data_IF_292770232724
#
_entry.id   IF_292770232724
#
_cell.length_a   1.000
_cell.length_b   1.000
_cell.length_c   1.000
_cell.angle_alpha   90.00
_cell.angle_beta   90.00
_cell.angle_gamma   90.00
#
_symmetry.space_group_name_H-M   'P 1'
#
loop_
_entity.id
_entity.type
_entity.pdbx_description
1 polymer ?
#
# COMPACT_ATOMS: atom_id res chain seq x y z
N UNK A 1 -26.57 -41.83 7.98
CA UNK A 1 -26.60 -40.72 8.46
C UNK A 1 -25.69 -41.08 9.72
N UNK A 2 -25.06 -41.98 10.59
CA UNK A 2 -24.56 -42.00 11.80
C UNK A 2 -23.20 -42.34 11.24
N UNK A 3 -22.45 -42.68 10.44
CA UNK A 3 -21.60 -42.83 9.85
C UNK A 3 -20.73 -42.20 9.45
N UNK A 4 -21.70 -40.73 8.75
CA UNK A 4 -20.93 -39.27 8.67
C UNK A 4 -20.16 -38.81 10.04
N UNK A 5 -20.82 -38.87 10.59
CA UNK A 5 -20.72 -37.77 11.98
C UNK A 5 -19.36 -38.31 12.61
N UNK A 6 -18.85 -39.51 12.26
CA UNK A 6 -18.11 -39.75 13.11
C UNK A 6 -16.38 -39.43 12.60
N UNK A 7 -16.53 -39.23 11.46
CA UNK A 7 -15.07 -38.64 10.86
C UNK A 7 -14.95 -37.11 10.72
N UNK A 8 -16.10 -36.11 11.33
CA UNK A 8 -15.18 -35.18 11.58
C UNK A 8 -14.65 -34.52 13.18
N UNK A 9 -14.39 -35.71 13.94
CA UNK A 9 -13.32 -35.52 14.84
C UNK A 9 -12.28 -35.77 15.11
N UNK A 10 -11.35 -36.94 14.44
CA UNK A 10 -9.76 -37.82 14.48
C UNK A 10 -9.13 -36.65 13.93
N UNK A 11 -9.31 -35.73 14.01
CA UNK A 11 -7.94 -34.55 12.72
C UNK A 11 -7.53 -33.97 13.41
N UNK A 12 -7.38 -33.06 14.92
CA UNK A 12 -6.81 -32.21 15.66
C UNK A 12 -5.54 -32.80 15.43
N UNK A 13 -4.52 -32.66 14.86
CA UNK A 13 -2.84 -32.98 15.16
C UNK A 13 -2.66 -32.03 15.84
N UNK A 14 -1.61 -32.39 16.94
CA UNK A 14 -0.90 -31.38 17.99
C UNK A 14 -0.23 -30.58 17.86
N UNK A 15 -0.07 -29.81 16.07
CA UNK A 15 -0.04 -29.13 15.91
C UNK A 15 -1.05 -27.78 15.38
N UNK A 16 -2.35 -28.17 15.57
CA UNK A 16 -3.49 -27.85 15.34
C UNK A 16 -3.96 -27.37 16.80
N UNK A 17 -3.77 -28.11 17.44
CA UNK A 17 -3.36 -27.36 18.97
C UNK A 17 -2.71 -26.21 19.63
N UNK A 18 -1.43 -26.78 18.84
CA UNK A 18 0.17 -25.19 18.87
C UNK A 18 -0.50 -24.02 18.26
N UNK A 19 -0.76 -24.11 17.27
CA UNK A 19 -1.23 -22.98 16.22
C UNK A 19 -2.47 -22.28 16.33
N UNK A 20 -3.70 -23.24 17.37
CA UNK A 20 -4.36 -22.47 18.24
C UNK A 20 -3.85 -22.03 19.38
N UNK A 21 -3.17 -22.50 20.01
CA UNK A 21 -2.68 -21.71 21.20
C UNK A 21 -1.51 -20.37 20.43
N UNK A 22 -0.55 -20.31 19.95
CA UNK A 22 -0.27 -19.15 19.36
C UNK A 22 -1.28 -18.19 18.75
N UNK A 23 -2.42 -18.55 18.17
CA UNK A 23 -3.53 -17.44 18.02
C UNK A 23 -3.96 -16.87 19.09
N UNK A 24 -4.44 -17.61 19.76
CA UNK A 24 -4.62 -17.45 21.29
C UNK A 24 -3.79 -16.22 22.01
N UNK A 25 -2.45 -16.24 21.94
CA UNK A 25 -1.69 -15.70 22.79
C UNK A 25 -1.75 -14.33 21.69
N UNK A 26 -1.25 -14.42 20.21
CA UNK A 26 -1.29 -13.42 19.31
C UNK A 26 -2.43 -12.17 19.53
N UNK A 27 -3.89 -12.95 19.46
CA UNK A 27 -4.83 -12.01 20.19
C UNK A 27 -5.16 -11.32 21.24
N UNK A 28 -4.81 -12.52 22.24
CA UNK A 28 -4.48 -11.63 23.44
C UNK A 28 -3.64 -10.67 23.65
N UNK A 29 -2.64 -10.16 22.92
CA UNK A 29 -1.68 -9.23 23.17
C UNK A 29 -1.91 -8.14 22.28
N UNK A 30 -2.60 -8.62 21.35
CA UNK A 30 -3.05 -7.23 20.28
C UNK A 30 -4.23 -6.85 21.47
N UNK A 31 -4.80 -7.61 21.96
CA UNK A 31 -6.07 -6.38 22.67
C UNK A 31 -5.69 -5.93 23.67
N UNK A 32 -4.63 -6.92 24.74
CA UNK A 32 -4.53 -5.87 26.41
C UNK A 32 -3.23 -4.43 25.74
N UNK A 33 -2.68 -4.95 24.32
CA UNK A 33 -1.76 -3.89 23.74
C UNK A 33 -3.05 -2.27 23.21
N UNK A 34 -3.81 -2.68 22.55
CA UNK A 34 -5.15 -1.71 22.34
C UNK A 34 -5.54 -1.08 23.89
N UNK A 35 -6.11 -2.41 24.50
CA UNK A 35 -6.41 -1.36 25.86
C UNK A 35 -6.14 -0.38 26.12
N UNK A 36 -4.29 -1.45 26.79
CA UNK A 36 -3.75 -0.09 27.10
C UNK A 36 -3.22 1.29 26.66
N UNK A 37 -3.24 0.82 25.05
CA UNK A 37 -3.23 2.12 24.68
C UNK A 37 -4.28 3.19 24.64
N UNK A 38 -5.52 3.00 24.84
CA UNK A 38 -6.50 3.31 24.75
C UNK A 38 -6.75 4.05 26.13
N UNK A 39 -6.30 3.35 26.87
CA UNK A 39 -6.55 3.82 28.42
C UNK A 39 -5.48 5.30 29.09
N UNK A 40 -4.56 4.39 28.52
CA UNK A 40 -2.96 5.69 28.83
C UNK A 40 -3.40 6.96 28.32
N UNK A 41 -4.36 7.46 27.95
CA UNK A 41 -4.42 9.32 27.46
C UNK A 41 -3.40 9.70 26.77
N UNK A 42 -2.65 8.73 26.30
CA UNK A 42 -1.16 9.37 25.55
C UNK A 42 -1.61 10.11 24.34
N UNK A 43 -2.80 9.86 23.63
CA UNK A 43 -2.91 9.95 22.01
C UNK A 43 -4.07 10.55 21.81
N UNK A 44 -4.11 12.09 21.30
CA UNK A 44 -5.05 13.13 21.09
C UNK A 44 -5.97 12.71 20.85
N UNK A 45 -7.46 13.11 20.38
CA UNK A 45 -8.43 13.18 19.09
C UNK A 45 -7.58 13.33 17.55
N UNK A 46 -7.42 14.32 17.86
CA UNK A 46 -6.82 14.53 16.54
C UNK A 46 -5.76 13.44 15.86
N UNK A 47 -5.09 12.71 16.58
CA UNK A 47 -3.89 11.80 16.25
C UNK A 47 -4.93 10.80 16.11
N UNK A 48 -5.97 10.17 16.48
CA UNK A 48 -6.77 9.15 16.28
C UNK A 48 -7.72 9.44 14.93
N UNK A 49 -8.07 10.72 14.53
CA UNK A 49 -8.48 10.68 13.48
C UNK A 49 -7.36 10.78 12.46
N UNK A 50 -6.09 11.54 12.24
CA UNK A 50 -5.09 11.02 11.39
C UNK A 50 -4.79 9.61 11.04
N UNK A 51 -4.75 8.95 12.30
CA UNK A 51 -4.24 7.13 12.12
C UNK A 51 -5.44 6.66 11.64
N UNK A 52 -6.69 7.31 11.58
CA UNK A 52 -8.33 6.61 10.73
C UNK A 52 -8.05 6.86 9.31
N UNK A 53 -8.08 8.09 9.18
CA UNK A 53 -7.61 8.24 7.54
C UNK A 53 -6.18 7.44 6.77
N UNK A 54 -5.09 7.61 7.61
CA UNK A 54 -3.84 6.87 7.11
C UNK A 54 -4.36 5.55 6.96
N UNK A 55 -5.35 5.09 7.79
CA UNK A 55 -5.40 3.35 7.44
C UNK A 55 -6.06 3.20 6.66
N UNK A 56 -7.00 4.30 6.42
CA UNK A 56 -8.19 4.11 5.56
C UNK A 56 -7.69 4.08 4.00
N UNK A 57 -6.50 5.46 3.71
CA UNK A 57 -6.06 5.11 2.72
C UNK A 57 -4.98 4.12 2.42
N UNK A 58 -4.40 3.81 3.22
CA UNK A 58 -3.36 2.84 3.12
C UNK A 58 -3.98 1.36 2.35
N UNK A 59 -5.27 1.13 2.98
CA UNK A 59 -6.40 0.26 3.13
C UNK A 59 -7.09 0.63 1.51
N UNK A 60 -7.17 1.95 1.17
CA UNK A 60 -7.74 1.86 -0.57
C UNK A 60 -6.44 1.34 -1.56
N UNK A 61 -5.31 1.96 -0.78
CA UNK A 61 -4.34 1.33 -2.22
C UNK A 61 -3.83 -0.31 -2.04
N UNK A 62 -3.93 -0.77 -1.21
CA UNK A 62 -3.91 -2.62 -1.18
C UNK A 62 -5.42 -3.04 -1.52
N UNK A 63 -6.70 -2.71 -1.35
CA UNK A 63 -7.71 -2.54 -2.08
C UNK A 63 -8.18 -3.22 -3.49
N UNK A 64 -7.46 -1.51 -4.18
CA UNK A 64 -7.29 -1.14 -5.45
C UNK A 64 -5.98 -2.15 -6.09
N UNK A 65 -4.93 -2.57 -5.23
CA UNK A 65 -3.91 -3.13 -5.99
C UNK A 65 -4.39 -4.83 -5.91
N UNK A 66 -5.18 -5.58 -5.09
CA UNK A 66 -6.11 -6.63 -5.46
C UNK A 66 -7.06 -6.48 -6.37
N UNK A 67 -7.73 -5.42 -6.32
CA UNK A 67 -8.56 -5.36 -7.50
C UNK A 67 -8.07 -5.30 -8.81
N UNK A 68 -6.95 -4.41 -9.01
CA UNK A 68 -6.19 -5.06 -10.37
C UNK A 68 -6.03 -6.36 -10.22
N UNK A 69 -4.85 -7.05 -9.42
CA UNK A 69 -4.81 -8.08 -9.71
C UNK A 69 -5.73 -9.29 -10.30
N UNK A 70 -6.97 -9.42 -9.81
CA UNK A 70 -7.93 -10.58 -9.83
C UNK A 70 -9.16 -9.60 -10.74
N UNK A 71 -8.85 -8.62 -11.49
CA UNK A 71 -9.34 -7.88 -12.75
C UNK A 71 -8.49 -8.74 -14.22
N UNK A 72 -6.74 -8.33 -13.86
CA UNK A 72 -6.00 -9.00 -15.07
C UNK A 72 -6.14 -10.10 -14.85
N UNK A 73 -5.84 -10.79 -13.52
CA UNK A 73 -6.30 -12.40 -13.91
C UNK A 73 -7.42 -13.27 -14.11
N UNK A 74 -8.20 -12.30 -13.63
CA UNK A 74 -9.87 -12.91 -14.56
C UNK A 74 -10.23 -12.87 -15.91
N UNK A 75 -9.57 -11.88 -16.48
CA UNK A 75 -9.40 -12.03 -18.26
C UNK A 75 -8.66 -12.83 -18.66
N UNK A 76 -7.47 -12.75 -18.28
CA UNK A 76 -6.29 -13.15 -19.11
C UNK A 76 -5.75 -15.04 -18.67
N UNK A 77 -6.31 -15.68 -17.39
CA UNK A 77 -6.15 -16.65 -16.96
C UNK A 77 -4.60 -16.54 -16.87
N UNK A 78 -4.03 -15.80 -16.42
CA UNK A 78 -2.41 -16.09 -16.65
C UNK A 78 -1.90 -14.94 -15.54
N UNK A 79 -0.62 -15.99 -14.83
CA UNK A 79 0.39 -15.17 -13.82
C UNK A 79 1.21 -13.75 -14.65
N UNK A 80 0.14 -12.75 -14.20
CA UNK A 80 1.25 -11.60 -14.91
C UNK A 80 2.40 -11.05 -13.57
N UNK A 81 3.59 -11.56 -13.63
CA UNK A 81 4.26 -10.52 -12.48
C UNK A 81 4.63 -9.42 -13.00
N UNK A 82 4.69 -8.87 -14.32
CA UNK A 82 5.29 -7.46 -14.44
C UNK A 82 4.26 -6.23 -14.61
N UNK A 83 3.33 -6.98 -13.34
CA UNK A 83 1.67 -5.79 -13.36
C UNK A 83 2.67 -4.85 -12.17
N UNK A 84 3.22 -5.29 -11.23
CA UNK A 84 4.16 -4.36 -10.29
C UNK A 84 5.18 -3.10 -10.90
N UNK A 85 5.65 -3.56 -12.19
CA UNK A 85 6.49 -2.67 -12.69
C UNK A 85 5.87 -2.10 -13.59
N UNK A 86 4.29 -2.22 -13.94
CA UNK A 86 3.45 -1.13 -14.50
C UNK A 86 3.02 -0.06 -14.11
N UNK A 87 2.50 -0.24 -12.39
CA UNK A 87 2.76 0.33 -11.49
C UNK A 87 3.90 1.43 -11.07
N UNK A 88 4.72 1.35 -11.21
CA UNK A 88 6.05 1.36 -10.72
C UNK A 88 6.74 2.51 -11.99
N UNK A 89 6.15 2.05 -13.05
CA UNK A 89 6.22 3.05 -14.54
C UNK A 89 5.60 4.40 -14.68
N UNK A 90 4.48 4.19 -13.91
CA UNK A 90 3.81 5.62 -13.98
C UNK A 90 4.24 6.31 -12.86
N UNK A 91 4.07 6.17 -11.18
CA UNK A 91 4.60 6.39 -10.06
C UNK A 91 6.27 7.09 -10.88
N UNK A 92 6.85 6.12 -11.10
CA UNK A 92 8.56 6.64 -10.78
C UNK A 92 8.48 8.08 -11.94
N UNK A 93 8.06 7.98 -12.92
CA UNK A 93 7.38 8.81 -14.07
C UNK A 93 7.24 10.20 -13.51
N UNK A 94 5.99 10.35 -12.64
CA UNK A 94 5.25 11.33 -12.05
C UNK A 94 6.13 11.53 -10.97
N UNK A 95 7.04 11.21 -10.19
CA UNK A 95 8.27 11.80 -9.49
C UNK A 95 8.73 12.95 -10.06
N UNK A 96 9.09 12.76 -11.34
CA UNK A 96 10.13 13.75 -12.06
C UNK A 96 9.31 14.86 -12.59
N UNK A 97 8.01 14.76 -12.71
CA UNK A 97 6.82 15.87 -12.69
C UNK A 97 6.69 16.61 -11.56
N UNK A 98 6.61 15.75 -10.09
CA UNK A 98 6.42 16.33 -9.07
C UNK A 98 7.73 17.33 -8.76
N UNK A 99 8.32 17.08 -8.56
CA UNK A 99 9.59 17.46 -8.54
C UNK A 99 10.14 19.23 -9.37
N UNK A 100 9.68 18.58 -11.08
CA UNK A 100 9.33 20.00 -11.48
C UNK A 100 8.38 20.78 -11.29
N UNK A 101 6.96 20.83 -10.94
CA UNK A 101 6.33 21.33 -10.26
C UNK A 101 6.64 22.00 -8.77
N UNK A 102 7.24 21.57 -8.38
CA UNK A 102 8.03 21.90 -6.71
C UNK A 102 8.85 22.53 -7.49
N UNK A 103 9.91 22.91 -8.20
CA UNK A 103 10.52 23.48 -8.38
C UNK A 103 10.06 24.93 -9.16
N UNK A 104 8.91 25.37 -10.28
CA UNK A 104 8.36 26.23 -10.77
C UNK A 104 7.37 26.97 -9.23
N UNK A 105 6.98 26.41 -8.32
CA UNK A 105 6.01 26.64 -7.67
C UNK A 105 4.66 26.33 -7.17
N UNK A 106 3.91 25.79 -8.94
CA UNK A 106 3.35 25.05 -8.77
C UNK A 106 2.20 24.09 -8.21
N UNK A 107 3.47 23.35 -7.64
CA UNK A 107 2.53 22.54 -6.44
C UNK A 107 2.03 23.00 -5.57
N UNK A 108 2.87 24.09 -4.74
CA UNK A 108 2.18 25.00 -3.34
C UNK A 108 0.92 26.36 -3.93
N UNK A 109 1.22 26.56 -5.60
CA UNK A 109 0.51 27.56 -5.61
C UNK A 109 -0.80 26.92 -6.03
N UNK A 110 -0.92 25.94 -7.07
CA UNK A 110 -2.39 25.47 -7.48
C UNK A 110 -2.26 23.55 -6.78
N UNK A 111 -2.15 23.00 -5.57
CA UNK A 111 -2.21 22.12 -5.18
C UNK A 111 -3.23 20.83 -6.13
N UNK A 112 -4.70 20.58 -5.51
CA UNK A 112 -5.34 20.39 -6.56
C UNK A 112 -5.05 20.01 -8.04
N UNK A 113 -4.96 21.39 -8.50
CA UNK A 113 -4.94 20.80 -10.12
C UNK A 113 -3.17 20.18 -10.09
N UNK A 114 -2.27 20.21 -9.53
CA UNK A 114 -0.98 19.95 -9.20
C UNK A 114 -1.23 18.36 -9.26
N UNK A 115 -2.10 18.02 -8.49
CA UNK A 115 -2.24 16.68 -7.81
C UNK A 115 -2.69 15.73 -8.95
N UNK A 116 -4.09 16.22 -9.56
CA UNK A 116 -4.92 15.71 -10.74
C UNK A 116 -4.14 15.34 -11.61
N UNK A 117 -3.13 16.27 -12.62
CA UNK A 117 -2.30 16.06 -12.99
C UNK A 117 -1.28 15.24 -12.87
N UNK A 118 -0.59 15.17 -11.96
CA UNK A 118 0.49 14.19 -11.48
C UNK A 118 -0.27 12.45 -11.74
N UNK A 119 -1.53 12.45 -11.25
CA UNK A 119 -2.41 11.27 -11.50
C UNK A 119 -2.83 10.67 -12.28
N UNK A 120 -3.08 11.79 -13.65
CA UNK A 120 -3.67 11.22 -15.17
C UNK A 120 -2.32 11.06 -15.52
N UNK A 121 -0.87 11.82 -15.64
CA UNK A 121 0.69 11.53 -16.47
C UNK A 121 0.43 10.31 -15.68
N UNK A 122 0.46 9.34 -14.73
CA UNK A 122 0.78 8.64 -13.77
C UNK A 122 0.07 7.11 -14.65
N UNK A 123 -1.39 7.65 -14.76
CA UNK A 123 -2.10 6.34 -15.35
C UNK A 123 -2.10 6.07 -16.58
N UNK A 124 -2.04 7.73 -17.75
CA UNK A 124 -1.82 7.50 -18.86
C UNK A 124 -0.18 6.78 -19.08
N UNK A 125 0.59 6.84 -18.67
CA UNK A 125 1.89 5.99 -18.63
C UNK A 125 2.27 4.82 -17.79
N UNK A 126 1.19 4.34 -17.49
CA UNK A 126 0.72 2.57 -16.45
C UNK A 126 0.27 2.25 -17.73
N UNK A 127 -1.27 2.97 -18.09
CA UNK A 127 -1.72 2.43 -19.06
C UNK A 127 -0.81 2.44 -20.82
N UNK A 128 0.35 3.04 -21.04
CA UNK A 128 0.82 3.30 -22.55
C UNK A 128 1.88 2.13 -22.17
N UNK A 129 2.49 1.74 -21.21
CA UNK A 129 3.13 0.73 -20.71
C UNK A 129 2.63 -0.46 -20.95
N UNK A 130 1.48 -0.90 -20.08
CA UNK A 130 0.61 -2.06 -20.08
C UNK A 130 -0.12 -2.40 -21.52
N UNK A 131 -0.47 -1.75 -22.18
CA UNK A 131 -0.45 -1.47 -24.03
C UNK A 131 0.60 -2.41 -24.34
N UNK A 132 1.72 -1.96 -24.13
CA UNK A 132 2.99 -1.95 -24.91
C UNK A 132 2.99 -3.40 -24.40
N UNK A 133 3.68 -4.02 -23.60
CA UNK A 133 3.92 -5.43 -22.82
C UNK A 133 2.95 -6.12 -23.37
N UNK A 134 1.75 -6.30 -23.83
CA UNK A 134 0.26 -6.78 -23.61
C UNK A 134 0.49 -7.00 -25.53
N UNK A 135 0.57 -5.94 -26.30
CA UNK A 135 0.87 -5.72 -27.53
C UNK A 135 2.30 -6.76 -27.93
N UNK A 136 3.38 -6.91 -27.40
CA UNK A 136 4.56 -7.20 -27.32
C UNK A 136 4.77 -8.50 -27.33
N UNK A 137 4.69 -8.69 -26.29
CA UNK A 137 4.95 -9.61 -24.99
C UNK A 137 3.96 -11.17 -25.10
N UNK A 138 2.88 -10.56 -24.53
CA UNK A 138 1.90 -10.89 -24.25
C UNK A 138 0.90 -11.74 -25.70
N UNK A 139 0.71 -11.12 -26.48
CA UNK A 139 -0.48 -11.14 -27.25
C UNK A 139 0.14 -12.48 -28.32
N UNK A 140 1.57 -12.27 -29.11
CA UNK A 140 1.57 -13.34 -29.40
C UNK A 140 1.66 -14.79 -28.72
N UNK A 141 1.58 -14.75 -27.28
CA UNK A 141 2.10 -16.38 -26.70
C UNK A 141 0.47 -16.24 -26.70
N UNK A 142 -0.77 -15.99 -26.64
CA UNK A 142 -1.74 -16.41 -26.40
C UNK A 142 -2.14 -17.77 -26.81
N UNK A 143 -1.69 -18.45 -27.99
CA UNK A 143 -2.20 -19.84 -28.17
C UNK A 143 -0.88 -20.99 -27.69
N UNK A 144 0.29 -19.99 -27.23
CA UNK A 144 1.03 -21.14 -26.44
C UNK A 144 0.94 -21.69 -25.20
N UNK A 145 1.82 -22.52 -24.59
CA UNK A 145 1.38 -23.54 -23.65
C UNK A 145 1.65 -22.42 -21.82
N UNK A 146 1.04 -22.86 -21.00
CA UNK A 146 1.04 -21.76 -19.99
C UNK A 146 2.05 -21.63 -19.54
N UNK A 147 2.97 -22.30 -19.50
CA UNK A 147 4.77 -22.14 -18.77
C UNK A 147 5.07 -20.72 -20.02
N UNK A 148 4.84 -21.26 -21.34
CA UNK A 148 5.93 -20.04 -21.80
C UNK A 148 5.08 -18.02 -21.53
N UNK A 149 3.72 -17.89 -21.53
CA UNK A 149 3.41 -16.75 -20.94
C UNK A 149 4.42 -16.13 -20.07
N UNK A 150 4.18 -17.24 -18.52
CA UNK A 150 4.85 -17.33 -17.01
C UNK A 150 6.19 -16.63 -17.70
N UNK A 151 7.08 -17.30 -18.26
CA UNK A 151 8.39 -16.98 -18.36
C UNK A 151 8.81 -15.88 -19.16
N UNK A 152 7.70 -15.25 -20.00
CA UNK A 152 7.41 -14.34 -20.73
C UNK A 152 7.38 -12.77 -19.62
N UNK A 153 6.35 -13.30 -18.84
CA UNK A 153 6.07 -12.39 -17.51
C UNK A 153 7.14 -12.28 -16.64
N UNK A 154 7.97 -12.84 -16.02
CA UNK A 154 8.94 -12.58 -15.26
C UNK A 154 9.97 -12.02 -16.23
N UNK A 155 10.41 -12.07 -17.50
CA UNK A 155 10.95 -11.87 -18.17
C UNK A 155 10.69 -10.30 -18.16
N UNK A 156 9.92 -9.58 -18.69
CA UNK A 156 9.12 -8.45 -18.33
C UNK A 156 9.15 -7.39 -17.47
N UNK A 157 9.08 -8.27 -16.84
CA UNK A 157 9.25 -7.73 -15.01
C UNK A 157 10.37 -7.10 -14.79
N UNK A 158 11.10 -8.24 -15.02
CA UNK A 158 12.90 -7.84 -14.87
C UNK A 158 13.78 -6.83 -16.07
N UNK A 159 13.21 -6.69 -16.98
CA UNK A 159 13.32 -5.47 -18.61
C UNK A 159 12.79 -4.25 -17.42
N UNK A 160 11.69 -4.08 -17.58
CA UNK A 160 11.00 -2.89 -16.66
C UNK A 160 11.74 -2.68 -15.44
N UNK A 161 11.91 -3.22 -14.54
CA UNK A 161 12.44 -3.15 -13.13
C UNK A 161 14.10 -2.43 -13.61
N UNK A 162 14.66 -2.91 -14.43
CA UNK A 162 16.04 -2.67 -14.71
C UNK A 162 16.11 -1.47 -15.94
N UNK A 163 15.15 -1.43 -16.67
CA UNK A 163 15.29 0.17 -18.06
C UNK A 163 14.76 0.80 -16.30
N UNK A 164 14.04 0.84 -15.29
CA UNK A 164 13.44 2.04 -14.73
C UNK A 164 14.81 2.04 -14.19
N UNK A 165 15.26 1.38 -13.44
CA UNK A 165 16.45 1.49 -12.24
C UNK A 165 17.85 2.05 -13.15
N UNK A 166 17.74 2.06 -14.61
CA UNK A 166 18.92 2.79 -15.38
C UNK A 166 18.58 4.32 -15.23
N UNK A 167 17.38 4.74 -15.68
CA UNK A 167 16.69 6.03 -15.94
C UNK A 167 16.83 6.51 -14.40
N UNK A 168 16.57 5.95 -13.54
CA UNK A 168 15.85 6.51 -12.04
C UNK A 168 17.13 6.48 -10.64
N UNK A 169 18.08 5.00 -11.03
CA UNK A 169 19.15 5.23 -10.07
C UNK A 169 17.63 3.48 -9.20
N UNK A 170 18.95 3.31 -8.38
CA UNK A 170 18.35 2.33 -7.21
C UNK A 170 18.38 3.06 -5.86
N UNK A 171 18.26 4.73 -5.66
CA UNK A 171 17.69 4.96 -4.84
C UNK A 171 16.40 5.54 -4.32
N UNK A 172 16.34 5.16 -2.93
CA UNK A 172 14.19 5.72 -3.11
C UNK A 172 13.89 7.30 -3.50
N UNK A 173 13.10 7.55 -3.91
CA UNK A 173 12.82 8.24 -4.78
C UNK A 173 10.93 8.96 -4.13
N UNK A 174 11.08 9.80 -3.62
CA UNK A 174 9.80 10.76 -2.48
C UNK A 174 9.62 11.58 -3.46
N UNK A 175 8.16 11.86 -3.26
CA UNK A 175 7.52 12.86 -4.11
C UNK A 175 7.87 14.04 -2.97
N UNK A 176 7.80 15.54 -3.83
CA UNK A 176 8.23 16.54 -2.31
C UNK A 176 7.27 16.89 -2.01
N UNK A 177 7.10 17.00 -0.68
CA UNK A 177 6.61 17.88 0.23
C UNK A 177 5.52 18.97 -0.26
N UNK A 178 4.03 19.03 -0.26
CA UNK A 178 3.21 20.41 -0.26
C UNK A 178 2.99 20.89 0.54
N UNK A 179 3.54 22.05 0.53
CA UNK A 179 3.35 22.95 2.08
C UNK A 179 2.04 23.35 2.50
N UNK A 180 1.38 23.81 0.87
CA UNK A 180 -0.13 23.88 1.02
C UNK A 180 -1.17 23.03 1.73
N UNK A 181 -0.99 21.51 2.18
CA UNK A 181 -1.31 20.30 2.19
C UNK A 181 -1.03 19.94 3.66
N UNK A 182 0.04 20.84 4.27
CA UNK A 182 0.88 20.30 5.69
C UNK A 182 -0.12 21.30 6.96
N UNK A 183 -1.29 22.22 6.28
CA UNK A 183 -1.80 22.91 7.87
C UNK A 183 -2.34 21.34 9.07
N UNK A 184 -2.34 21.57 9.50
CA UNK A 184 -2.94 20.78 10.69
C UNK A 184 -4.03 21.72 11.20
N UNK A 185 -5.03 21.14 10.90
CA UNK A 185 -6.60 21.99 11.74
C UNK A 185 -6.28 21.00 13.05
N UNK A 186 -5.81 22.08 13.74
CA UNK A 186 -5.86 21.65 15.55
C UNK A 186 -7.61 21.89 16.01
N UNK A 187 -8.05 20.58 15.73
CA UNK A 187 -9.49 20.36 16.45
C UNK A 187 -9.32 20.13 17.42
N UNK A 188 -9.78 21.39 18.70
CA UNK A 188 -10.05 21.39 20.23
C UNK A 188 -7.92 21.52 20.70
N UNK A 189 -8.25 22.57 21.66
CA UNK A 189 -6.86 22.13 22.46
C UNK A 189 -6.40 21.60 23.04
N UNK A 190 -5.30 20.52 23.00
CA UNK A 190 -5.16 19.69 24.12
C UNK A 190 -5.09 19.95 24.79
N UNK A 191 -6.25 18.85 25.87
CA UNK A 191 -6.57 19.14 27.21
C UNK A 191 -5.00 18.22 28.02
N UNK A 192 -4.09 19.46 28.14
CA UNK A 192 -3.08 18.68 29.08
C UNK A 192 -3.81 18.43 30.29
N UNK A 193 -3.85 17.39 30.30
CA UNK A 193 -4.22 16.32 31.81
C UNK A 193 -2.54 16.45 32.26
N UNK A 194 -2.39 18.04 32.94
CA UNK A 194 -0.81 17.88 33.95
C UNK A 194 -1.68 17.39 35.41
N UNK A 195 -1.81 16.13 35.08
CA UNK A 195 -1.18 15.54 36.21
C UNK A 195 0.08 14.33 36.25
N UNK A 196 1.31 15.31 36.34
CA UNK A 196 2.00 15.63 37.31
C UNK A 196 3.33 16.45 37.20
N UNK A 197 2.65 17.46 38.21
CA UNK A 197 3.84 18.29 39.00
C UNK A 197 3.70 19.57 39.29
N UNK A 198 2.85 19.61 40.39
CA UNK A 198 2.40 20.57 41.80
C UNK A 198 3.68 20.25 42.72
N UNK A 199 4.41 20.80 43.29
CA UNK A 199 5.20 20.54 44.15
C UNK A 199 6.83 20.37 44.16
N UNK A 200 7.74 21.42 43.55
CA UNK A 200 8.58 22.19 44.56
C UNK A 200 9.34 23.07 44.15
N UNK A 201 9.13 24.43 44.57
CA UNK A 201 10.29 25.35 44.48
C UNK A 201 10.71 25.50 45.70
N UNK A 202 11.76 25.77 45.95
CA UNK A 202 12.74 26.44 45.39
C UNK A 202 14.49 26.51 45.46
N UNK A 203 15.23 26.40 44.73
CA UNK A 203 16.57 27.43 44.99
C UNK A 203 16.86 27.91 43.23
#
# INVERSE_FOLDING_TARGET
MRAYLQRRFDGVSWVDAFLWGLRFVIILLILIGTFNTLTSGKYSASTWISLSISGLAQGSIYALIALGYTLVYGILLMINFAHGEVFMAGAFTTVFVANYFNQIGFLNTYPLPAILILMVIASVVSMSVAVLLERIAYRPLRGAPRLVPLITAIGASFFLQYTFRGFYGSGFQSYPAVDALSGSISIGKPMVVGMLSDGNSPE
#
